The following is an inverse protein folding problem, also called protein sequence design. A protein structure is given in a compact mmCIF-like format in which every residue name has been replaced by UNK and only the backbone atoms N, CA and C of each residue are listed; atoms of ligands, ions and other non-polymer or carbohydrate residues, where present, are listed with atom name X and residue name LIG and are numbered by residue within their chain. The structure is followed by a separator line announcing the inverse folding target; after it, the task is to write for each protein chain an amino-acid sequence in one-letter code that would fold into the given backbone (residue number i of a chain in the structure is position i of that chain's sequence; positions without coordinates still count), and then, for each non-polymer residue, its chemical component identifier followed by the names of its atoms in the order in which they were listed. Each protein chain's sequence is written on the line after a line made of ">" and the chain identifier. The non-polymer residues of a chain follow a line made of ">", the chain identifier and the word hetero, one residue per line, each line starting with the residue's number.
data_IF_729399720858
#
_entry.id   IF_729399720858
#
_cell.length_a   1.000
_cell.length_b   1.000
_cell.length_c   1.000
_cell.angle_alpha   90.00
_cell.angle_beta   90.00
_cell.angle_gamma   90.00
#
_symmetry.space_group_name_H-M   'P 1'
#
loop_
_entity.id
_entity.type
_entity.pdbx_description
1 polymer ?
#
# COMPACT_ATOMS: atom_id res chain seq x y z
N UNK A 1 -2.58 -17.42 -22.73
CA UNK A 1 -1.88 -15.87 -21.42
C UNK A 1 -2.58 -16.21 -20.71
N UNK A 2 -2.12 -15.85 -19.50
CA UNK A 2 -2.94 -15.94 -18.06
C UNK A 2 -3.80 -14.73 -18.12
N UNK A 3 -4.90 -14.37 -18.00
CA UNK A 3 -5.53 -12.95 -17.72
C UNK A 3 -5.07 -12.00 -17.39
N UNK A 4 -4.89 -11.08 -16.66
CA UNK A 4 -3.68 -10.05 -15.82
C UNK A 4 -4.82 -9.92 -14.18
N UNK A 5 -4.22 -9.88 -13.28
CA UNK A 5 -4.56 -10.02 -12.23
C UNK A 5 -5.69 -8.70 -11.92
N UNK A 6 -5.40 -7.60 -12.42
CA UNK A 6 -6.18 -6.61 -12.31
C UNK A 6 -6.73 -5.76 -13.30
N UNK A 7 -7.13 -5.43 -13.76
CA UNK A 7 -7.99 -4.61 -15.12
C UNK A 7 -8.85 -3.52 -14.65
N UNK A 8 -8.42 -2.24 -15.53
CA UNK A 8 -9.00 -1.47 -15.74
C UNK A 8 -10.45 -1.30 -16.49
N UNK A 9 -11.57 -1.08 -16.28
CA UNK A 9 -12.99 -0.48 -17.35
C UNK A 9 -13.43 0.78 -16.86
N UNK A 10 -12.70 1.43 -18.50
CA UNK A 10 -13.41 2.71 -18.49
C UNK A 10 -15.06 2.61 -18.74
N UNK A 11 -15.42 3.54 -18.24
CA UNK A 11 -17.39 3.08 -18.42
C UNK A 11 -17.86 4.90 -18.73
N UNK A 12 -17.07 5.67 -18.42
CA UNK A 12 -17.37 7.31 -19.20
C UNK A 12 -15.99 8.13 -18.69
N UNK A 13 -15.92 9.20 -19.96
CA UNK A 13 -15.39 10.06 -19.91
C UNK A 13 -15.96 11.30 -19.97
N UNK A 14 -15.53 12.80 -19.15
CA UNK A 14 -16.49 13.76 -19.39
C UNK A 14 -15.36 14.33 -20.83
N UNK A 15 -16.83 15.42 -21.17
CA UNK A 15 -15.94 15.97 -22.73
C UNK A 15 -15.41 17.15 -22.41
N UNK A 16 -15.43 17.83 -21.43
CA UNK A 16 -14.79 19.15 -21.07
C UNK A 16 -13.87 19.42 -20.07
N UNK A 17 -13.95 18.07 -19.04
CA UNK A 17 -13.30 18.26 -18.01
C UNK A 17 -11.91 16.92 -17.87
N UNK A 18 -12.45 16.31 -19.00
CA UNK A 18 -11.47 15.14 -18.85
C UNK A 18 -12.04 13.85 -17.75
N UNK A 19 -12.60 14.33 -16.91
CA UNK A 19 -12.61 13.70 -15.74
C UNK A 19 -13.29 12.02 -16.37
N UNK A 20 -12.85 11.00 -15.50
CA UNK A 20 -13.05 10.00 -15.64
C UNK A 20 -14.12 8.87 -14.82
N UNK A 21 -14.88 8.06 -15.17
CA UNK A 21 -15.67 7.47 -14.55
C UNK A 21 -15.21 5.84 -14.84
N UNK A 22 -15.12 4.97 -13.83
CA UNK A 22 -14.46 3.71 -14.31
C UNK A 22 -14.42 2.66 -13.04
N UNK A 23 -13.80 1.29 -13.47
CA UNK A 23 -13.98 0.28 -12.44
C UNK A 23 -12.61 -0.29 -12.17
N UNK A 24 -12.09 -0.66 -11.17
CA UNK A 24 -11.20 -1.62 -11.12
C UNK A 24 -11.31 -2.97 -10.70
N UNK A 25 -10.79 -4.31 -11.28
CA UNK A 25 -11.32 -5.28 -10.86
C UNK A 25 -9.91 -5.89 -10.32
N UNK A 26 -10.16 -6.95 -9.21
CA UNK A 26 -9.73 -7.19 -8.60
C UNK A 26 -9.71 -9.18 -8.45
N UNK A 27 -8.89 -9.76 -7.45
CA UNK A 27 -9.18 -11.01 -7.18
C UNK A 27 -10.58 -10.98 -5.90
N UNK A 28 -10.19 -9.97 -5.02
CA UNK A 28 -11.05 -9.64 -4.03
C UNK A 28 -11.90 -9.14 -4.59
N UNK A 29 -12.60 -8.60 -5.34
CA UNK A 29 -13.59 -7.58 -5.81
C UNK A 29 -13.58 -6.81 -6.60
N UNK A 30 -14.46 -5.96 -7.13
CA UNK A 30 -14.45 -4.90 -7.65
C UNK A 30 -15.29 -3.24 -7.44
N UNK A 31 -14.58 -2.23 -7.94
CA UNK A 31 -15.10 -1.06 -7.01
C UNK A 31 -14.68 -0.06 -8.38
N UNK A 32 -15.81 1.17 -8.01
CA UNK A 32 -15.69 2.38 -8.82
C UNK A 32 -14.57 3.23 -8.53
N UNK A 33 -14.06 3.78 -10.15
CA UNK A 33 -12.73 4.90 -9.82
C UNK A 33 -13.82 6.73 -10.31
N UNK A 34 -13.60 7.71 -9.52
CA UNK A 34 -12.44 7.91 -8.26
C UNK A 34 -13.55 7.11 -7.06
N UNK A 35 -12.27 6.51 -6.57
CA UNK A 35 -12.48 6.31 -5.05
C UNK A 35 -11.70 6.74 -4.09
N UNK A 36 -11.95 7.00 -2.78
CA UNK A 36 -11.53 7.11 -1.56
C UNK A 36 -11.29 6.00 -1.05
N UNK A 37 -9.43 5.92 -0.42
CA UNK A 37 -9.09 4.22 0.11
C UNK A 37 -8.87 4.92 1.67
N UNK A 38 -9.86 4.18 2.87
CA UNK A 38 -9.40 4.75 3.98
C UNK A 38 -8.11 3.83 4.71
N UNK A 39 -7.54 4.54 5.64
CA UNK A 39 -6.09 3.88 5.54
C UNK A 39 -5.80 3.09 6.75
N UNK A 40 -5.33 2.02 6.75
CA UNK A 40 -5.33 0.87 7.48
C UNK A 40 -4.03 0.43 7.95
N UNK A 41 -3.53 1.34 8.74
CA UNK A 41 -2.01 1.58 8.71
C UNK A 41 -1.03 0.03 9.44
N UNK A 42 -2.06 -0.28 10.72
CA UNK A 42 -1.35 -1.44 11.00
C UNK A 42 -2.69 -2.87 11.02
N UNK A 43 -3.18 -2.67 10.10
CA UNK A 43 -3.87 -3.74 9.42
C UNK A 43 -5.28 -3.40 10.04
N UNK A 44 -5.40 -2.06 10.82
CA UNK A 44 -6.60 -1.42 11.13
C UNK A 44 -6.54 0.18 10.19
N UNK A 45 -8.35 0.11 10.11
CA UNK A 45 -8.77 1.59 10.23
C UNK A 45 -8.97 2.08 11.89
N UNK A 46 -8.44 2.97 12.11
CA UNK A 46 -8.77 3.19 13.62
C UNK A 46 -9.84 3.71 14.14
N UNK A 47 -10.34 2.98 14.76
CA UNK A 47 -11.87 3.51 15.12
C UNK A 47 -13.00 3.19 14.34
N UNK A 48 -12.86 2.21 13.58
CA UNK A 48 -13.74 2.12 12.72
C UNK A 48 -13.35 0.41 12.14
N UNK A 49 -14.45 -0.72 12.28
CA UNK A 49 -14.42 -1.77 11.94
C UNK A 49 -14.91 -2.00 10.66
N UNK A 50 -14.14 -3.62 9.86
CA UNK A 50 -14.92 -4.05 8.39
C UNK A 50 -15.91 -3.72 7.84
N UNK A 51 -17.05 -4.11 9.10
CA UNK A 51 -18.51 -3.86 8.59
C UNK A 51 -18.93 -2.72 8.52
N UNK A 52 -18.71 -1.61 9.58
CA UNK A 52 -18.75 -0.32 9.26
C UNK A 52 -18.16 0.41 7.66
N UNK A 53 -16.92 0.18 7.38
CA UNK A 53 -16.32 0.53 6.45
C UNK A 53 -16.93 0.14 5.03
N UNK A 54 -17.35 -1.41 4.87
CA UNK A 54 -18.48 -2.06 4.23
C UNK A 54 -19.97 -0.94 4.04
N UNK A 55 -20.02 -1.01 5.08
CA UNK A 55 -21.68 -0.33 5.45
C UNK A 55 -21.85 1.01 4.67
N UNK A 56 -20.31 1.84 4.92
CA UNK A 56 -19.92 2.94 4.17
C UNK A 56 -19.55 3.18 2.86
N UNK A 57 -19.82 1.94 2.25
CA UNK A 57 -19.32 1.50 0.66
C UNK A 57 -17.67 1.76 0.30
N UNK A 58 -17.06 1.39 1.56
CA UNK A 58 -15.60 1.52 0.87
C UNK A 58 -15.40 0.43 0.28
N UNK A 59 -14.86 0.20 -1.01
CA UNK A 59 -14.78 -0.76 -1.85
C UNK A 59 -13.07 -0.80 -2.04
N UNK A 60 -12.50 -0.56 -1.27
CA UNK A 60 -10.98 -0.87 -0.92
C UNK A 60 -10.23 -0.20 -0.02
N UNK A 61 -9.31 -0.38 0.92
CA UNK A 61 -8.48 0.31 1.76
C UNK A 61 -7.11 0.04 1.43
N UNK A 62 -6.58 0.90 2.25
CA UNK A 62 -5.06 1.20 2.07
C UNK A 62 -3.96 0.81 3.18
N UNK A 63 -2.82 -0.29 3.56
CA UNK A 63 -2.28 -0.59 4.19
C UNK A 63 -0.65 -0.23 3.57
N UNK A 64 -0.37 0.06 5.06
CA UNK A 64 1.31 0.56 5.11
C UNK A 64 2.40 -0.29 4.94
N UNK A 65 3.49 -0.59 4.13
CA UNK A 65 4.29 -1.81 3.88
C UNK A 65 5.01 -1.65 5.32
N UNK A 66 5.91 -0.25 5.07
CA UNK A 66 6.79 -0.13 5.94
C UNK A 66 6.53 -0.37 7.65
N UNK A 67 5.15 0.02 8.22
CA UNK A 67 4.42 -0.12 9.73
C UNK A 67 4.36 -1.55 9.55
N UNK A 68 3.53 -2.54 8.49
CA UNK A 68 3.20 -3.95 8.67
C UNK A 68 4.76 -4.67 8.86
N UNK A 69 5.84 -4.39 8.10
CA UNK A 69 6.99 -4.57 8.53
C UNK A 69 7.69 -5.26 9.44
N UNK A 70 7.51 -4.14 10.17
CA UNK A 70 8.50 -3.77 11.53
C UNK A 70 7.64 -4.15 12.41
N UNK A 71 6.52 -4.34 12.16
CA UNK A 71 5.13 -4.79 13.51
C UNK A 71 3.78 -5.16 12.61
N UNK A 72 3.36 -6.24 13.26
CA UNK A 72 4.11 -7.29 13.50
C UNK A 72 4.68 -8.04 12.57
N UNK A 73 5.55 -7.48 11.51
CA UNK A 73 5.99 -8.54 10.76
C UNK A 73 5.21 -9.19 9.61
N UNK A 74 6.16 -9.23 8.54
CA UNK A 74 5.29 -9.91 7.29
C UNK A 74 5.35 -11.21 7.05
N UNK A 75 6.33 -11.73 7.68
CA UNK A 75 5.96 -13.32 7.99
C UNK A 75 5.26 -14.16 8.86
N UNK A 76 4.65 -12.88 9.85
CA UNK A 76 3.90 -13.24 10.94
C UNK A 76 2.62 -13.60 10.11
N UNK A 77 2.08 -12.10 9.06
CA UNK A 77 0.77 -11.97 8.30
C UNK A 77 0.90 -12.89 7.64
N UNK A 78 1.82 -13.74 6.89
CA UNK A 78 1.92 -14.41 5.82
C UNK A 78 1.23 -15.64 6.34
N UNK A 79 1.71 -16.31 7.41
CA UNK A 79 1.20 -17.11 8.59
C UNK A 79 -0.18 -17.22 8.46
N UNK A 80 -0.38 -16.34 8.94
CA UNK A 80 -2.41 -15.74 9.26
C UNK A 80 -3.15 -15.90 7.85
N UNK A 81 -2.44 -15.76 6.83
CA UNK A 81 -3.06 -16.17 5.28
C UNK A 81 -3.18 -14.44 4.93
N UNK A 82 -1.95 -13.98 4.77
CA UNK A 82 -2.06 -12.99 4.45
C UNK A 82 -3.15 -11.76 5.01
N UNK A 83 -3.44 -10.01 4.62
CA UNK A 83 -3.64 -9.01 5.07
C UNK A 83 -5.15 -9.22 5.28
N UNK A 84 -5.96 -9.37 4.16
CA UNK A 84 -7.09 -10.16 3.75
C UNK A 84 -7.48 -10.80 5.15
N UNK A 85 -6.99 -11.56 5.64
CA UNK A 85 -7.19 -12.73 6.56
C UNK A 85 -7.29 -12.21 7.96
N UNK A 86 -6.05 -11.43 7.77
CA UNK A 86 -5.42 -11.24 9.20
C UNK A 86 -6.15 -9.53 9.81
N UNK A 87 -6.44 -9.16 9.07
CA UNK A 87 -7.61 -8.08 9.78
C UNK A 87 -9.40 -8.22 9.24
N UNK A 88 -9.65 -9.37 8.91
CA UNK A 88 -11.17 -9.98 8.44
C UNK A 88 -11.84 -9.07 7.55
N UNK A 89 -10.88 -8.65 6.06
CA UNK A 89 -11.47 -7.69 5.14
C UNK A 89 -11.27 -8.30 4.02
N UNK A 90 -12.48 -8.98 3.59
CA UNK A 90 -12.96 -9.67 2.40
C UNK A 90 -12.96 -9.12 0.90
N UNK A 91 -12.66 -7.42 0.72
CA UNK A 91 -12.93 -6.70 -0.46
C UNK A 91 -11.13 -6.41 -0.66
N UNK A 92 -10.49 -5.66 -2.12
CA UNK A 92 -9.41 -5.07 -2.63
C UNK A 92 -9.13 -4.27 -1.27
N UNK A 93 -7.31 -4.69 -1.44
CA UNK A 93 -6.17 -3.96 -0.64
C UNK A 93 -5.37 -3.58 -1.62
N UNK A 94 -4.53 -2.22 -1.29
CA UNK A 94 -3.86 -2.17 -1.73
C UNK A 94 -2.50 -1.38 -0.52
N UNK A 95 -1.41 -2.16 -1.14
CA UNK A 95 -0.23 -1.71 -0.13
C UNK A 95 1.09 -0.62 -0.42
N UNK A 96 0.74 0.36 0.10
CA UNK A 96 2.22 1.11 -0.73
C UNK A 96 3.60 0.41 -0.51
N UNK A 97 4.71 1.40 -0.97
CA UNK A 97 6.01 1.26 -1.46
C UNK A 97 6.52 1.05 0.08
N UNK A 98 6.38 1.68 0.97
CA UNK A 98 7.34 1.91 2.24
C UNK A 98 8.06 3.35 2.20
N UNK A 99 8.37 3.50 0.81
CA UNK A 99 9.29 4.94 0.64
C UNK A 99 8.88 6.07 1.73
N UNK A 100 7.54 6.88 1.32
CA UNK A 100 7.39 7.77 1.98
C UNK A 100 7.52 7.54 3.77
N UNK A 101 7.69 6.69 4.24
CA UNK A 101 7.53 6.40 5.64
C UNK A 101 8.89 6.39 5.97
N UNK A 102 9.90 5.45 5.63
CA UNK A 102 11.45 5.80 5.33
C UNK A 102 11.71 7.46 5.41
N UNK A 103 11.41 8.02 4.55
CA UNK A 103 11.69 9.64 4.36
C UNK A 103 10.79 10.28 5.14
N UNK A 104 9.74 10.05 6.02
CA UNK A 104 9.42 10.73 6.78
C UNK A 104 9.33 10.77 8.04
N UNK A 105 9.79 9.55 8.83
CA UNK A 105 10.19 8.36 10.05
C UNK A 105 11.23 8.75 10.39
N UNK A 106 12.17 8.58 9.46
CA UNK A 106 13.42 7.93 9.88
C UNK A 106 14.51 9.38 9.79
N UNK A 107 15.18 9.41 10.66
CA UNK A 107 16.28 10.86 11.61
C UNK A 107 17.15 10.75 10.80
N UNK A 108 18.10 9.37 10.42
CA UNK A 108 19.02 9.03 10.17
C UNK A 108 19.15 7.76 8.60
N UNK A 109 18.86 8.71 7.58
CA UNK A 109 18.95 7.73 6.28
C UNK A 109 20.09 8.18 5.32
N UNK A 110 20.42 7.08 4.75
CA UNK A 110 21.40 6.93 3.82
C UNK A 110 21.06 6.39 2.25
N UNK A 111 20.72 7.22 1.59
CA UNK A 111 20.19 6.75 0.10
C UNK A 111 21.01 6.50 -0.79
N UNK A 112 21.10 4.95 -1.32
CA UNK A 112 21.64 4.67 -2.46
C UNK A 112 21.09 3.77 -3.20
N UNK A 113 21.98 3.57 -4.54
CA UNK A 113 21.00 3.23 -5.56
C UNK A 113 20.44 1.51 -5.24
N UNK A 114 20.53 0.78 -4.21
CA UNK A 114 20.55 -0.60 -4.03
C UNK A 114 19.12 0.01 -3.08
N UNK A 115 19.10 0.79 -2.30
CA UNK A 115 17.94 1.18 -1.30
C UNK A 115 18.80 2.19 -0.41
N UNK A 116 17.75 2.02 0.49
CA UNK A 116 17.95 3.31 1.45
C UNK A 116 18.31 2.31 3.14
N UNK A 117 19.26 2.80 3.73
CA UNK A 117 19.99 2.80 5.01
C UNK A 117 19.10 3.39 6.24
N UNK A 118 18.95 3.11 7.33
CA UNK A 118 17.82 3.90 8.22
C UNK A 118 17.38 3.73 9.63
N UNK A 119 17.20 4.14 10.32
CA UNK A 119 17.14 3.63 11.71
C UNK A 119 15.58 3.39 11.98
N UNK A 120 15.42 2.27 12.11
CA UNK A 120 14.01 2.06 13.05
C UNK A 120 13.63 3.07 13.78
N UNK A 121 12.35 3.69 13.91
CA UNK A 121 11.41 4.86 14.63
C UNK A 121 11.47 3.75 15.88
N UNK A 122 11.21 2.86 16.35
CA UNK A 122 10.35 1.92 17.25
C UNK A 122 11.60 1.52 18.23
N UNK A 123 12.56 1.12 17.64
CA UNK A 123 13.64 0.63 18.81
C UNK A 123 14.85 0.98 17.98
N UNK A 124 15.14 2.12 17.05
CA UNK A 124 16.98 2.60 16.67
C UNK A 124 17.43 1.60 16.22
N UNK A 125 17.63 0.07 16.14
CA UNK A 125 17.92 -0.58 15.00
C UNK A 125 18.10 -0.31 13.51
N UNK A 126 19.68 -0.29 12.86
CA UNK A 126 19.85 -0.36 11.78
C UNK A 126 18.68 -1.16 10.90
N UNK A 127 18.74 -0.49 9.78
CA UNK A 127 17.71 -1.41 8.79
C UNK A 127 18.38 -1.11 7.49
N UNK A 128 17.97 -1.83 6.05
CA UNK A 128 18.28 -1.56 5.17
C UNK A 128 16.97 -1.78 4.33
N UNK A 129 15.93 -0.96 3.12
CA UNK A 129 14.78 -1.66 2.95
C UNK A 129 15.50 -1.05 1.01
N UNK A 130 15.14 -1.79 0.09
CA UNK A 130 15.88 -1.93 -1.15
C UNK A 130 14.38 -2.41 -1.62
N UNK A 131 14.58 -1.87 -3.51
CA UNK A 131 12.97 -2.09 -4.22
C UNK A 131 12.99 -3.38 -4.13
N UNK A 132 13.43 -4.24 -4.03
CA UNK A 132 13.01 -5.94 -3.88
C UNK A 132 13.07 -6.38 -2.38
N UNK A 133 13.28 -5.96 -1.64
CA UNK A 133 12.72 -6.35 -0.20
C UNK A 133 11.03 -5.86 0.11
N UNK A 134 10.97 -4.79 -0.44
CA UNK A 134 9.63 -3.58 -0.20
C UNK A 134 8.72 -4.35 -1.43
N UNK A 135 8.74 -5.18 -2.19
CA UNK A 135 8.38 -5.97 -3.43
C UNK A 135 7.97 -7.09 -2.21
N UNK A 136 9.20 -7.91 -1.77
CA UNK A 136 8.80 -8.99 -1.35
C UNK A 136 7.96 -9.09 0.30
N UNK A 137 8.38 -8.11 1.07
CA UNK A 137 7.23 -7.75 2.07
C UNK A 137 5.59 -7.28 1.51
N UNK A 138 5.66 -6.94 0.23
CA UNK A 138 4.28 -6.65 -0.23
C UNK A 138 3.44 -7.74 -0.39
N UNK A 139 4.27 -8.58 -1.02
CA UNK A 139 3.62 -10.18 -1.50
C UNK A 139 3.44 -10.95 -0.52
N UNK A 140 4.06 -11.08 0.77
CA UNK A 140 3.82 -11.62 1.64
C UNK A 140 2.46 -11.05 2.58
N UNK A 141 2.40 -9.78 2.33
CA UNK A 141 1.22 -9.44 3.44
C UNK A 141 -0.15 -9.43 1.95
N UNK A 142 0.08 -10.21 0.94
CA UNK A 142 -0.73 -10.65 -0.21
C UNK A 142 -1.69 -9.67 -0.60
N UNK A 143 -1.60 -8.31 -0.85
CA UNK A 143 -2.10 -7.21 -1.23
C UNK A 143 -2.73 -7.58 -2.64
N UNK A 144 -4.07 -6.65 -3.04
CA UNK A 144 -4.14 -6.92 -4.48
C UNK A 144 -3.68 -5.86 -5.83
N UNK A 145 -3.29 -4.90 -4.77
CA UNK A 145 -2.33 -3.71 -5.82
C UNK A 145 -1.38 -3.34 -4.79
N UNK A 146 0.11 -3.80 -6.00
CA UNK A 146 1.07 -3.73 -4.81
C UNK A 146 2.04 -2.20 -5.28
N UNK A 147 2.69 -1.10 -4.76
CA UNK A 147 3.67 0.01 -5.56
C UNK A 147 4.89 -0.57 -5.75
N UNK A 148 5.52 0.25 -6.71
CA UNK A 148 6.99 0.17 -6.93
C UNK A 148 7.42 1.02 -5.78
N UNK A 149 8.91 0.71 -5.19
CA UNK A 149 9.44 1.17 -4.72
C UNK A 149 9.98 3.08 -4.79
N UNK A 150 9.84 3.83 -4.23
CA UNK A 150 10.18 5.36 -4.86
C UNK A 150 10.47 6.04 -3.92
N UNK A 151 11.01 6.96 -4.05
CA UNK A 151 11.80 8.16 -3.52
C UNK A 151 11.45 9.22 -3.68
N UNK A 152 11.22 10.21 -2.21
CA UNK A 152 10.02 10.80 -2.24
C UNK A 152 11.42 12.24 -1.96
N UNK A 153 11.39 12.81 -3.09
CA UNK A 153 12.85 14.28 -3.35
C UNK A 153 11.64 15.42 -2.53
N UNK A 154 12.75 15.78 -2.15
CA UNK A 154 12.46 17.57 -0.98
C UNK A 154 12.02 18.23 -2.45
N UNK A 155 11.13 19.16 -1.64
CA UNK A 155 10.32 20.37 -2.92
C UNK A 155 11.62 20.89 -3.50
N UNK A 156 12.39 21.87 -2.68
CA UNK A 156 14.04 22.00 -3.31
C UNK A 156 15.48 21.38 -4.28
N UNK A 157 14.52 20.10 -4.16
CA UNK A 157 15.73 19.35 -5.19
C UNK A 157 15.58 19.73 -6.35
N UNK A 158 16.70 19.97 -7.01
CA UNK A 158 16.92 20.21 -8.64
C UNK A 158 16.66 19.15 -9.70
N UNK A 159 15.99 19.27 -10.60
CA UNK A 159 15.72 18.59 -11.56
C UNK A 159 16.84 17.60 -12.27
N UNK A 160 18.29 18.21 -12.12
CA UNK A 160 19.59 17.30 -12.40
C UNK A 160 19.63 16.18 -11.58
#
# INVERSE_FOLDING_TARGET
>A
MTEPAIRYRLIKKEKHTGARLGEIITPHGTFPTPMFMPVGTLATVKTMSPEELKAMGSGIILSNTYHLWLRPGEDLIEEAGGLHKFMNWDQPILTDSGGFQVFSLADMRNIEEEGVHFRNHLNGSKLFLSPEISIDVQNKLGADIIMSFDECPDFHHTHD
#
